data_IF_651180839186
#
_entry.id   IF_651180839186
#
_cell.length_a   1.000
_cell.length_b   1.000
_cell.length_c   1.000
_cell.angle_alpha   90.00
_cell.angle_beta   90.00
_cell.angle_gamma   90.00
#
_symmetry.space_group_name_H-M   'P 1'
#
loop_
_entity.id
_entity.type
_entity.pdbx_description
1 polymer ?
#
# COMPACT_ATOMS: atom_id res chain seq x y z
N UNK A 1 8.64 -54.28 15.29
CA UNK A 1 8.94 -53.31 14.36
C UNK A 1 8.11 -52.41 14.69
N UNK A 2 9.14 -51.47 14.93
CA UNK A 2 8.49 -49.93 15.66
C UNK A 2 7.86 -48.79 14.41
N UNK A 3 6.85 -48.68 14.39
CA UNK A 3 6.46 -47.71 13.65
C UNK A 3 6.67 -46.58 14.24
N UNK A 4 7.33 -45.70 13.05
CA UNK A 4 8.21 -44.23 13.57
C UNK A 4 7.06 -43.09 12.74
N UNK A 5 6.32 -42.72 13.56
CA UNK A 5 5.39 -41.22 12.65
C UNK A 5 6.47 -39.90 12.81
N UNK A 6 6.55 -39.72 11.64
CA UNK A 6 7.39 -38.60 11.42
C UNK A 6 6.05 -37.53 11.23
N UNK A 7 5.94 -36.55 12.46
CA UNK A 7 5.52 -35.25 12.70
C UNK A 7 5.94 -33.94 11.47
N UNK A 8 5.53 -34.10 10.36
CA UNK A 8 5.69 -33.09 9.17
C UNK A 8 5.12 -31.66 10.13
N UNK A 9 6.13 -30.89 10.73
CA UNK A 9 5.67 -29.53 11.25
C UNK A 9 5.30 -28.74 10.16
N UNK A 10 3.72 -28.26 9.83
CA UNK A 10 3.32 -27.81 9.14
C UNK A 10 3.89 -25.76 9.30
N UNK A 11 4.54 -25.92 8.51
CA UNK A 11 4.96 -24.21 8.31
C UNK A 11 3.69 -23.27 8.67
N UNK A 12 3.67 -22.77 9.90
CA UNK A 12 2.83 -21.68 9.46
C UNK A 12 3.27 -20.37 9.22
N UNK A 13 2.67 -20.23 7.43
CA UNK A 13 1.80 -18.98 6.75
C UNK A 13 1.85 -17.79 7.59
N UNK A 14 2.30 -17.33 8.53
CA UNK A 14 2.07 -16.04 9.04
C UNK A 14 2.96 -14.88 8.25
N UNK A 15 2.22 -13.62 8.51
CA UNK A 15 2.22 -12.70 7.65
C UNK A 15 4.46 -12.28 8.23
N UNK A 16 5.11 -12.08 7.23
CA UNK A 16 6.39 -11.35 7.28
C UNK A 16 6.55 -10.18 8.57
N UNK A 17 4.95 -9.22 8.35
CA UNK A 17 5.05 -8.22 9.10
C UNK A 17 4.03 -8.55 9.79
N UNK A 18 4.08 -8.11 11.34
CA UNK A 18 3.10 -8.03 12.95
C UNK A 18 2.56 -6.96 12.43
N UNK A 19 2.35 -5.99 11.68
CA UNK A 19 1.72 -4.77 11.95
C UNK A 19 1.49 -3.62 13.18
N UNK A 20 2.94 -4.05 13.84
CA UNK A 20 2.97 -3.39 14.99
C UNK A 20 3.63 -2.35 14.76
N UNK A 21 3.07 -1.00 15.78
CA UNK A 21 3.83 0.08 15.68
C UNK A 21 4.60 0.85 17.45
N UNK A 22 5.40 1.71 17.40
CA UNK A 22 5.24 2.44 18.53
C UNK A 22 4.72 4.00 18.48
N UNK A 23 5.21 4.45 19.45
CA UNK A 23 4.35 5.50 19.68
C UNK A 23 5.40 6.59 19.98
N UNK A 24 5.05 7.53 19.58
CA UNK A 24 5.81 9.16 19.61
C UNK A 24 5.07 10.14 19.55
N UNK A 25 3.93 10.77 20.20
CA UNK A 25 2.96 10.72 20.44
C UNK A 25 2.95 12.66 20.17
N UNK A 26 2.27 13.80 19.43
CA UNK A 26 2.50 14.51 19.93
C UNK A 26 1.96 14.80 20.94
N UNK A 27 3.01 16.41 21.56
CA UNK A 27 2.55 16.89 22.88
C UNK A 27 1.53 16.92 23.04
N UNK A 28 0.20 16.89 24.03
CA UNK A 28 -0.79 17.75 24.25
C UNK A 28 -0.67 19.35 24.25
N UNK A 29 -0.04 19.86 24.47
CA UNK A 29 0.46 21.44 24.19
C UNK A 29 0.13 22.20 22.85
N UNK A 30 0.42 20.77 21.87
CA UNK A 30 0.65 21.07 20.79
C UNK A 30 -0.75 20.44 19.76
N UNK A 31 -2.25 20.38 21.13
CA UNK A 31 -3.17 19.69 20.17
C UNK A 31 -4.21 20.90 19.36
N UNK A 32 -4.53 21.94 19.98
CA UNK A 32 -5.06 23.19 19.14
C UNK A 32 -4.54 23.37 18.24
N UNK A 33 -2.87 23.05 17.65
CA UNK A 33 -2.57 23.05 16.79
C UNK A 33 -2.82 21.83 15.36
N UNK A 34 -2.24 21.02 16.09
CA UNK A 34 -2.54 19.64 15.19
C UNK A 34 -2.82 18.45 15.20
N UNK A 35 -4.63 18.67 16.12
CA UNK A 35 -5.01 17.86 16.39
C UNK A 35 -6.30 17.93 17.17
N UNK A 36 -7.08 19.34 17.02
CA UNK A 36 -7.46 20.70 17.63
C UNK A 36 -8.85 19.33 18.07
N UNK A 37 -9.86 18.74 16.68
CA UNK A 37 -11.01 17.88 17.10
C UNK A 37 -11.02 16.71 17.91
N UNK A 38 -12.01 16.41 18.58
CA UNK A 38 -12.46 14.56 18.60
C UNK A 38 -12.51 13.99 17.19
N UNK A 39 -12.32 12.69 16.92
CA UNK A 39 -12.62 11.92 16.14
C UNK A 39 -13.06 10.69 16.44
N UNK A 40 -14.01 10.27 15.62
CA UNK A 40 -14.66 8.54 15.84
C UNK A 40 -14.05 8.33 14.08
N UNK A 41 -12.79 7.50 13.64
CA UNK A 41 -12.65 7.07 12.65
C UNK A 41 -13.12 6.22 11.54
N UNK A 42 -13.14 6.20 10.59
CA UNK A 42 -14.30 5.36 9.37
C UNK A 42 -13.62 5.03 9.01
N UNK A 43 -12.13 5.25 8.20
CA UNK A 43 -11.76 4.72 7.76
C UNK A 43 -10.00 5.17 7.37
N UNK A 44 -9.34 4.75 6.56
CA UNK A 44 -8.13 5.37 6.11
C UNK A 44 -7.78 6.22 5.03
N UNK A 45 -6.66 6.99 5.34
CA UNK A 45 -6.22 8.06 4.13
C UNK A 45 -5.19 7.40 3.96
N UNK A 46 -4.21 7.28 2.75
CA UNK A 46 -3.35 6.93 2.66
C UNK A 46 -2.49 7.78 1.68
N UNK A 47 -0.58 7.60 2.12
CA UNK A 47 -0.03 9.29 1.50
C UNK A 47 1.24 8.41 1.33
N UNK A 48 2.14 9.20 0.94
CA UNK A 48 3.19 9.16 0.46
C UNK A 48 3.93 10.90 0.57
N UNK A 49 5.15 10.73 1.56
CA UNK A 49 5.73 11.75 1.59
C UNK A 49 6.95 12.35 1.03
N UNK A 50 6.64 12.04 -0.20
CA UNK A 50 7.00 12.94 -1.37
C UNK A 50 8.58 13.23 -0.69
N UNK A 51 9.62 12.61 0.29
CA UNK A 51 11.04 12.10 0.20
C UNK A 51 11.37 11.43 0.74
N UNK A 52 12.60 11.21 1.06
CA UNK A 52 13.67 10.29 1.46
C UNK A 52 13.67 9.75 2.99
N UNK A 53 12.90 10.54 3.95
CA UNK A 53 13.42 10.38 4.67
C UNK A 53 12.46 9.14 5.70
N UNK A 54 13.50 8.85 6.87
CA UNK A 54 12.34 7.25 7.33
C UNK A 54 11.20 8.05 7.98
N UNK A 55 10.28 7.10 8.73
CA UNK A 55 9.66 7.31 9.91
C UNK A 55 9.83 8.17 10.83
N UNK A 56 10.47 7.91 11.69
CA UNK A 56 10.97 8.62 12.67
C UNK A 56 11.39 9.60 12.50
N UNK A 57 11.50 10.55 11.11
CA UNK A 57 11.97 11.65 11.03
C UNK A 57 10.86 12.93 10.61
N UNK A 58 9.92 11.93 10.02
CA UNK A 58 8.42 12.17 9.81
C UNK A 58 7.91 12.75 10.97
N UNK A 59 7.57 12.13 11.67
CA UNK A 59 6.97 12.22 13.36
C UNK A 59 7.73 13.27 13.99
N UNK A 60 8.72 13.18 14.09
CA UNK A 60 9.91 14.02 14.49
C UNK A 60 9.64 15.60 14.10
N UNK A 61 9.77 15.38 12.44
CA UNK A 61 9.43 16.94 12.08
C UNK A 61 7.47 16.97 12.48
N UNK A 62 7.00 16.41 12.30
CA UNK A 62 5.77 16.82 12.59
C UNK A 62 5.21 17.06 14.14
N UNK A 63 5.51 16.76 14.83
CA UNK A 63 5.81 17.13 16.60
C UNK A 63 6.60 18.38 16.41
N UNK A 64 7.85 19.11 16.20
CA UNK A 64 8.68 19.52 16.60
C UNK A 64 8.54 21.61 15.78
N UNK A 65 7.61 20.81 14.62
CA UNK A 65 7.37 22.32 13.79
C UNK A 65 6.31 22.73 13.75
N UNK A 66 6.08 24.21 13.54
CA UNK A 66 4.73 25.21 13.81
C UNK A 66 3.45 25.05 13.25
N UNK A 67 4.14 24.22 11.83
CA UNK A 67 2.45 23.77 10.86
C UNK A 67 1.64 23.04 11.28
N UNK A 68 0.25 23.20 10.82
CA UNK A 68 -0.65 22.34 11.15
C UNK A 68 -0.70 21.17 10.90
N UNK A 69 0.31 20.92 9.76
CA UNK A 69 0.12 19.76 9.08
C UNK A 69 -0.03 18.44 9.82
N UNK A 70 -0.38 17.15 9.87
CA UNK A 70 -0.24 16.63 10.80
C UNK A 70 -0.88 15.44 10.27
N UNK A 71 -0.90 14.05 11.04
CA UNK A 71 -1.14 12.56 10.37
C UNK A 71 -1.22 11.83 11.62
N UNK A 72 -1.55 10.36 11.29
CA UNK A 72 -1.55 9.50 12.37
C UNK A 72 -0.19 8.76 12.98
N UNK A 73 0.22 8.27 11.68
CA UNK A 73 0.88 7.43 11.54
C UNK A 73 2.13 7.64 10.33
N UNK A 74 3.24 7.40 10.65
CA UNK A 74 4.62 6.92 9.49
C UNK A 74 4.98 5.90 9.32
N UNK A 75 5.24 5.24 8.34
CA UNK A 75 5.61 3.91 8.11
C UNK A 75 6.64 3.82 7.32
N UNK A 76 8.07 2.98 7.72
CA UNK A 76 9.15 3.06 6.82
C UNK A 76 9.45 1.27 6.79
N UNK A 77 10.64 0.96 5.71
CA UNK A 77 10.62 -0.32 5.97
C UNK A 77 11.34 -1.03 6.95
N UNK A 78 11.07 -0.23 8.32
CA UNK A 78 11.92 -0.70 9.23
C UNK A 78 10.89 -0.87 10.43
N UNK A 79 10.43 0.74 10.60
CA UNK A 79 9.13 0.48 11.60
C UNK A 79 8.33 1.40 10.96
N UNK A 80 6.68 1.18 12.45
CA UNK A 80 5.81 2.25 12.40
C UNK A 80 5.78 3.14 13.69
N UNK A 81 5.24 4.23 13.12
CA UNK A 81 5.27 5.18 14.33
C UNK A 81 4.20 6.09 14.44
N UNK A 82 3.12 5.98 15.04
CA UNK A 82 2.36 6.69 15.44
C UNK A 82 2.75 8.32 16.27
N UNK A 83 1.74 9.03 15.54
CA UNK A 83 2.37 10.98 16.20
C UNK A 83 0.74 10.76 16.67
N UNK A 84 -0.27 11.10 16.10
CA UNK A 84 -1.55 11.25 16.89
C UNK A 84 -2.43 10.63 17.46
N UNK A 85 -3.31 10.89 18.64
CA UNK A 85 -3.99 9.82 18.71
C UNK A 85 -5.01 9.17 17.60
N UNK A 86 -5.92 8.41 17.88
CA UNK A 86 -6.68 8.10 16.85
C UNK A 86 -8.14 8.39 16.96
N UNK A 87 -8.14 8.82 18.05
CA UNK A 87 -9.67 9.50 19.03
C UNK A 87 -9.38 11.46 18.43
N UNK A 88 -8.36 11.45 17.64
CA UNK A 88 -8.19 13.17 17.19
C UNK A 88 -7.82 13.12 15.50
N UNK A 89 -8.65 14.11 15.17
CA UNK A 89 -8.12 14.14 14.01
C UNK A 89 -6.78 14.65 13.32
N UNK A 90 -6.68 14.80 12.17
CA UNK A 90 -5.13 14.95 11.74
C UNK A 90 -5.71 16.22 10.45
N UNK A 91 -4.18 17.20 9.78
CA UNK A 91 -4.85 17.74 8.78
C UNK A 91 -3.73 17.04 7.78
N UNK A 92 -4.30 15.94 6.91
CA UNK A 92 -3.02 15.69 5.94
C UNK A 92 -4.23 15.50 4.87
N UNK A 93 -5.19 14.88 4.85
CA UNK A 93 -6.50 15.04 3.56
C UNK A 93 -6.43 16.75 2.30
N UNK A 94 -6.09 17.79 2.95
CA UNK A 94 -6.47 18.75 1.73
C UNK A 94 -7.86 19.37 1.92
N UNK A 95 -8.91 18.64 2.52
CA UNK A 95 -10.21 18.81 2.48
C UNK A 95 -10.81 19.56 3.67
N UNK A 96 -9.72 20.80 4.18
CA UNK A 96 -10.31 21.43 5.40
C UNK A 96 -10.58 20.73 6.62
N UNK A 97 -12.57 21.24 6.87
CA UNK A 97 -13.05 20.47 7.51
C UNK A 97 -13.63 18.78 7.16
N UNK A 98 -13.09 18.91 5.89
CA UNK A 98 -14.17 17.62 5.13
C UNK A 98 -13.32 15.94 5.77
N UNK A 99 -14.53 15.36 5.53
CA UNK A 99 -13.81 13.59 6.16
C UNK A 99 -13.00 12.90 6.03
N UNK A 100 -12.06 13.46 4.72
CA UNK A 100 -10.51 13.00 5.47
C UNK A 100 -9.70 13.31 5.77
N UNK A 101 -9.76 14.81 6.27
CA UNK A 101 -8.91 15.21 7.77
C UNK A 101 -10.31 14.97 8.90
N UNK A 102 -11.34 14.94 8.90
CA UNK A 102 -12.50 15.13 10.35
C UNK A 102 -12.37 13.32 10.32
N UNK A 103 -12.17 12.11 9.74
CA UNK A 103 -12.86 10.94 10.31
C UNK A 103 -11.96 10.14 9.16
N UNK A 104 -10.67 10.22 8.90
CA UNK A 104 -9.62 8.83 8.22
C UNK A 104 -8.31 9.37 9.29
N UNK A 105 -8.18 8.07 9.27
CA UNK A 105 -6.62 8.01 10.16
C UNK A 105 -5.69 8.18 9.20
N UNK A 106 -4.65 9.27 8.83
CA UNK A 106 -3.69 9.96 7.72
C UNK A 106 -2.29 8.24 8.30
N UNK A 107 -2.16 8.37 7.26
CA UNK A 107 -0.76 7.38 7.34
C UNK A 107 -0.05 7.56 5.84
N UNK A 108 1.29 7.68 6.79
CA UNK A 108 2.22 8.44 5.61
C UNK A 108 3.40 7.48 5.12
N UNK A 109 3.43 6.46 4.34
CA UNK A 109 4.44 5.51 3.34
C UNK A 109 5.59 6.49 3.49
N UNK A 110 6.74 6.46 4.15
CA UNK A 110 7.91 7.34 3.97
C UNK A 110 8.93 6.35 2.97
N UNK A 111 9.90 7.03 2.52
CA UNK A 111 11.04 6.48 1.35
C UNK A 111 9.99 6.89 0.16
N UNK A 112 9.13 7.67 -0.41
CA UNK A 112 8.61 7.65 -1.45
C UNK A 112 9.61 8.36 -2.69
N UNK A 113 10.71 8.86 -2.37
CA UNK A 113 11.56 9.02 -3.54
C UNK A 113 13.12 8.35 -3.43
N UNK A 114 13.32 7.28 -2.32
CA UNK A 114 14.00 6.58 -2.46
C UNK A 114 14.29 5.89 -3.16
N UNK A 115 15.02 4.95 -4.06
CA UNK A 115 15.66 4.87 -5.06
C UNK A 115 16.25 3.67 -4.85
N UNK A 116 16.94 3.08 -3.17
CA UNK A 116 17.23 2.05 -2.99
C UNK A 116 16.54 0.73 -3.31
N UNK A 117 16.78 0.01 -4.08
CA UNK A 117 16.32 -1.68 -4.72
C UNK A 117 15.47 -1.94 -3.24
N UNK A 118 13.79 -2.09 -3.43
CA UNK A 118 13.51 -2.75 -2.49
C UNK A 118 13.15 -2.21 -0.94
N UNK A 119 13.99 -1.17 -1.26
CA UNK A 119 13.21 0.40 0.67
C UNK A 119 11.70 0.25 0.61
N UNK A 120 11.67 1.18 -0.37
CA UNK A 120 9.76 1.34 -0.25
C UNK A 120 9.09 0.48 -0.68
N UNK A 121 9.33 -0.52 -1.47
CA UNK A 121 8.29 -1.80 -1.49
C UNK A 121 8.12 -2.74 0.06
N UNK A 122 9.23 -2.42 0.62
CA UNK A 122 8.96 -3.05 2.24
C UNK A 122 8.34 -2.15 2.80
N UNK A 123 8.59 -0.45 2.61
CA UNK A 123 7.74 0.13 3.50
C UNK A 123 6.22 -0.10 3.35
N UNK A 124 6.46 0.10 1.39
CA UNK A 124 4.78 -0.43 1.53
C UNK A 124 4.02 -1.76 1.90
N UNK A 125 4.58 -2.73 1.79
CA UNK A 125 4.16 -3.67 2.81
C UNK A 125 3.99 -3.77 4.16
N UNK A 126 5.12 -3.50 5.09
CA UNK A 126 4.72 -2.83 6.36
C UNK A 126 3.70 -2.19 6.44
N UNK A 127 3.02 -1.43 5.62
CA UNK A 127 2.10 0.13 5.80
C UNK A 127 0.77 -0.73 5.86
N UNK A 128 1.34 -1.96 4.47
CA UNK A 128 -0.24 -2.90 4.41
C UNK A 128 -0.41 -3.98 5.33
N UNK A 129 0.51 -3.86 6.41
CA UNK A 129 0.15 -4.85 7.51
C UNK A 129 -0.10 -3.91 9.16
N UNK A 130 0.18 -2.80 8.68
CA UNK A 130 -0.32 -1.79 9.49
C UNK A 130 -1.90 -1.52 9.49
N UNK A 131 -2.12 -1.81 8.05
CA UNK A 131 -3.24 -0.95 7.68
C UNK A 131 -4.18 -2.23 7.87
N UNK A 132 -3.74 -3.70 7.65
CA UNK A 132 -4.92 -4.42 8.21
C UNK A 132 -4.97 -4.95 9.48
N UNK A 133 -3.89 -4.31 10.35
CA UNK A 133 -4.06 -4.61 11.86
C UNK A 133 -5.41 -3.73 12.35
N UNK A 134 -5.67 -2.46 11.76
CA UNK A 134 -6.11 -0.98 11.75
C UNK A 134 -7.78 -1.69 11.51
N UNK A 135 -7.81 -2.28 10.56
CA UNK A 135 -9.16 -2.92 9.85
C UNK A 135 -9.69 -3.90 10.72
N UNK A 136 -8.85 -4.94 11.28
CA UNK A 136 -9.36 -5.91 12.51
C UNK A 136 -9.86 -4.69 13.62
N UNK A 137 -8.82 -4.03 13.89
CA UNK A 137 -9.58 -3.10 15.66
C UNK A 137 -10.49 -2.32 15.32
N UNK A 138 -10.90 -2.12 13.81
CA UNK A 138 -12.24 -1.12 13.84
C UNK A 138 -13.50 -1.36 12.96
N UNK A 139 -13.13 -3.72 12.61
CA UNK A 139 -13.86 -4.19 11.87
C UNK A 139 -13.97 -3.68 10.28
N UNK A 140 -13.00 -3.26 9.59
CA UNK A 140 -13.31 -2.13 8.56
C UNK A 140 -12.58 -3.61 7.10
N UNK A 141 -13.23 -3.18 5.72
CA UNK A 141 -12.47 -4.10 4.99
C UNK A 141 -11.59 -3.02 4.17
N UNK A 142 -11.38 -3.63 2.96
CA UNK A 142 -10.38 -2.87 2.13
C UNK A 142 -11.09 -1.65 1.65
N UNK A 143 -12.24 -1.22 1.87
CA UNK A 143 -12.95 -0.43 1.01
C UNK A 143 -13.15 0.67 1.79
N UNK A 144 -12.82 0.96 3.04
CA UNK A 144 -12.28 1.93 4.15
C UNK A 144 -10.80 2.47 4.00
N UNK A 145 -10.29 1.46 3.05
CA UNK A 145 -8.62 2.32 2.65
C UNK A 145 -9.03 3.56 1.44
N UNK A 146 -8.89 4.35 1.26
CA UNK A 146 -8.73 5.68 0.62
C UNK A 146 -7.32 6.04 0.26
N UNK A 147 -7.23 7.12 -0.60
CA UNK A 147 -6.19 7.79 -1.45
C UNK A 147 -6.43 9.03 -0.36
N UNK A 148 -5.62 9.99 -0.33
CA UNK A 148 -5.18 11.60 -0.40
C UNK A 148 -6.33 11.88 -1.34
N UNK A 149 -6.02 11.51 -2.87
CA UNK A 149 -6.95 12.01 -4.29
C UNK A 149 -8.01 11.58 -4.10
N UNK A 150 -8.65 10.69 -3.20
CA UNK A 150 -9.80 10.83 -3.40
C UNK A 150 -10.87 11.98 -2.33
N UNK A 151 -10.20 12.47 -1.76
CA UNK A 151 -10.32 14.16 -0.59
C UNK A 151 -9.87 15.63 -1.04
N UNK A 152 -9.33 15.50 -2.00
CA UNK A 152 -8.70 16.75 -2.64
C UNK A 152 -7.86 16.79 -4.16
N UNK A 153 -7.65 17.88 -4.97
CA UNK A 153 -6.85 17.70 -5.90
C UNK A 153 -5.39 17.58 -5.97
N UNK A 154 -5.24 16.33 -5.61
CA UNK A 154 -3.48 16.03 -4.78
C UNK A 154 -2.81 14.72 -5.69
N UNK A 155 -2.27 14.30 -6.45
CA UNK A 155 -1.20 13.37 -7.00
C UNK A 155 -0.70 12.90 -5.23
N UNK A 156 -1.54 12.18 -4.69
CA UNK A 156 -1.04 11.63 -3.37
C UNK A 156 -2.09 10.33 -3.26
N UNK A 157 -1.55 9.47 -2.68
CA UNK A 157 -0.02 8.85 -2.97
C UNK A 157 0.56 8.68 -4.23
N UNK A 158 1.32 9.09 -4.84
CA UNK A 158 2.12 9.12 -6.00
C UNK A 158 2.96 8.27 -6.68
N UNK A 159 3.51 7.25 -5.40
CA UNK A 159 4.11 6.10 -5.75
C UNK A 159 3.22 5.01 -5.89
N UNK A 160 2.69 4.51 -4.56
CA UNK A 160 1.87 4.20 -4.40
C UNK A 160 0.40 3.45 -5.03
N UNK A 161 0.50 2.69 -5.57
CA UNK A 161 -1.12 1.83 -6.25
C UNK A 161 -1.83 1.38 -5.58
N UNK A 162 -2.77 2.23 -5.45
CA UNK A 162 -3.93 1.71 -4.71
C UNK A 162 -4.73 0.76 -4.65
N UNK A 163 -4.18 -0.24 -5.92
CA UNK A 163 -5.08 -1.28 -6.33
C UNK A 163 -4.00 -2.31 -5.63
N UNK A 164 -3.19 -2.18 -5.90
CA UNK A 164 -1.84 -2.83 -5.18
C UNK A 164 -1.75 -3.06 -4.37
N UNK A 165 -2.37 -1.86 -3.68
CA UNK A 165 -1.95 -2.08 -1.86
C UNK A 165 -3.26 -2.14 -1.30
N UNK A 166 -4.29 -2.34 -1.40
CA UNK A 166 -5.36 -3.03 -1.09
C UNK A 166 -5.53 -4.07 -1.63
N UNK A 167 -4.89 -5.00 -2.43
CA UNK A 167 -4.68 -6.23 -1.99
C UNK A 167 -3.46 -7.22 -1.21
N UNK A 168 -2.65 -6.40 -1.41
CA UNK A 168 -1.62 -6.46 -0.23
C UNK A 168 -2.26 -6.25 1.76
N UNK A 169 -2.69 -5.49 1.84
CA UNK A 169 -4.04 -5.76 2.73
C UNK A 169 -4.74 -7.00 3.03
N UNK A 170 -5.07 -7.04 1.57
CA UNK A 170 -6.16 -8.42 1.61
C UNK A 170 -5.46 -9.49 2.11
N UNK A 171 -4.07 -9.63 1.56
CA UNK A 171 -3.05 -10.68 1.49
C UNK A 171 -2.98 -10.23 3.26
N UNK A 172 -2.35 -9.33 4.08
CA UNK A 172 -2.47 -9.06 5.28
C UNK A 172 -3.37 -9.84 6.21
N UNK A 173 -4.73 -9.13 6.00
CA UNK A 173 -5.78 -10.03 6.37
C UNK A 173 -5.87 -11.29 6.34
N UNK A 174 -5.42 -12.24 5.82
CA UNK A 174 -5.45 -13.55 5.73
C UNK A 174 -3.94 -14.32 6.17
N UNK A 175 -2.90 -13.24 6.88
CA UNK A 175 -2.18 -13.58 6.79
C UNK A 175 -1.31 -14.21 6.29
N UNK A 176 -0.79 -14.46 4.90
CA UNK A 176 -0.42 -14.44 3.60
C UNK A 176 0.44 -13.49 3.08
N UNK A 177 0.61 -12.14 3.64
CA UNK A 177 1.49 -11.26 3.83
C UNK A 177 3.12 -11.23 3.52
N UNK A 178 3.89 -11.56 2.81
CA UNK A 178 5.35 -11.89 3.11
C UNK A 178 6.13 -11.42 2.35
N UNK A 179 7.58 -11.39 2.39
CA UNK A 179 8.04 -10.46 1.38
C UNK A 179 8.16 -11.17 -0.11
N UNK A 180 8.33 -12.27 0.01
CA UNK A 180 7.79 -12.86 -1.57
C UNK A 180 6.96 -12.47 -2.54
N UNK A 181 5.74 -12.24 -1.92
CA UNK A 181 5.13 -11.66 -2.52
C UNK A 181 4.79 -10.14 -3.05
N UNK A 182 5.85 -9.96 -4.00
CA UNK A 182 6.16 -9.29 -5.29
C UNK A 182 4.21 -9.16 -5.57
N UNK A 183 3.87 -8.35 -6.61
CA UNK A 183 2.47 -8.23 -6.50
C UNK A 183 2.39 -8.86 -8.25
N UNK A 184 3.07 -10.38 -7.56
CA UNK A 184 2.33 -11.46 -8.56
C UNK A 184 0.39 -11.25 -8.34
N UNK A 185 -0.05 -10.45 -9.27
CA UNK A 185 -1.74 -11.17 -9.51
C UNK A 185 -1.80 -12.94 -9.15
N UNK A 186 -2.40 -13.19 -8.49
CA UNK A 186 -2.07 -14.71 -8.64
C UNK A 186 -3.25 -15.37 -9.75
N UNK A 187 -2.52 -15.33 -11.01
CA UNK A 187 -3.36 -15.79 -12.56
C UNK A 187 -2.67 -17.33 -12.15
N UNK A 188 -3.94 -18.11 -12.07
CA UNK A 188 -3.32 -19.49 -12.40
C UNK A 188 -2.82 -19.91 -13.32
N UNK A 189 -1.27 -19.94 -13.26
CA UNK A 189 -0.87 -20.32 -14.41
C UNK A 189 -0.30 -21.52 -14.42
N UNK A 190 -1.50 -21.83 -15.68
CA UNK A 190 -0.65 -23.69 -16.32
C UNK A 190 0.74 -23.08 -17.37
N UNK A 191 1.32 -23.46 -16.64
CA UNK A 191 2.90 -23.03 -17.97
C UNK A 191 3.35 -22.03 -18.00
N UNK A 192 4.36 -21.98 -17.45
CA UNK A 192 5.06 -21.05 -17.62
C UNK A 192 6.23 -21.05 -18.95
N UNK A 193 5.92 -20.46 -20.11
CA UNK A 193 6.71 -20.23 -20.87
C UNK A 193 7.35 -18.55 -20.61
N UNK A 194 8.66 -18.32 -20.60
CA UNK A 194 8.67 -16.89 -20.72
C UNK A 194 8.83 -16.24 -21.99
N UNK A 195 7.92 -15.27 -22.17
CA UNK A 195 7.39 -14.28 -22.83
C UNK A 195 8.38 -13.85 -23.47
N UNK A 196 8.69 -13.49 -24.92
CA UNK A 196 9.93 -13.13 -25.62
C UNK A 196 9.19 -11.98 -26.45
N UNK A 197 10.37 -10.99 -26.89
CA UNK A 197 10.14 -10.33 -27.94
C UNK A 197 10.12 -10.94 -28.94
N UNK A 198 8.52 -10.54 -29.59
CA UNK A 198 8.53 -11.58 -31.39
C UNK A 198 7.03 -12.25 -30.72
N UNK A 199 7.29 -12.70 -29.69
CA UNK A 199 5.61 -13.85 -29.24
C UNK A 199 4.61 -13.40 -29.36
N UNK A 200 3.57 -13.95 -29.90
CA UNK A 200 2.15 -13.65 -29.72
C UNK A 200 1.55 -14.07 -28.85
N UNK A 201 0.77 -12.73 -28.31
CA UNK A 201 0.06 -13.30 -26.92
C UNK A 201 -1.15 -12.79 -26.64
N UNK A 202 -2.33 -13.25 -26.22
CA UNK A 202 -4.04 -12.53 -26.31
C UNK A 202 -4.00 -12.18 -24.59
N UNK A 203 -4.71 -11.05 -23.90
CA UNK A 203 -4.77 -10.39 -23.08
C UNK A 203 -5.77 -10.88 -22.38
N UNK A 204 -5.68 -11.54 -20.90
CA UNK A 204 -6.33 -12.52 -20.32
C UNK A 204 -7.58 -11.48 -18.86
N UNK A 205 -5.64 -11.07 -19.22
CA UNK A 205 -6.13 -9.95 -17.44
C UNK A 205 -6.79 -8.99 -17.62
N UNK A 206 -8.06 -8.08 -16.40
CA UNK A 206 -8.95 -7.36 -16.44
C UNK A 206 -7.92 -5.74 -16.65
N UNK A 207 -7.03 -5.81 -16.37
CA UNK A 207 -6.28 -4.17 -16.61
C UNK A 207 -4.76 -4.07 -17.20
N UNK A 208 -4.67 -3.18 -18.03
CA UNK A 208 -3.42 -2.81 -18.32
C UNK A 208 -2.53 -2.68 -16.71
N UNK A 209 -1.04 -2.90 -17.42
CA UNK A 209 -0.15 -2.67 -15.97
C UNK A 209 -0.15 -0.86 -15.69
N UNK A 210 -0.78 0.02 -16.41
CA UNK A 210 -1.14 1.12 -16.04
C UNK A 210 -2.26 1.36 -15.36
N UNK A 211 -3.14 0.43 -14.91
CA UNK A 211 -4.20 0.12 -14.45
C UNK A 211 -5.43 0.93 -14.69
N UNK A 212 -5.53 0.99 -16.03
CA UNK A 212 -6.77 0.91 -16.96
C UNK A 212 -7.16 -0.47 -17.32
N UNK A 213 -8.67 -0.70 -17.49
CA UNK A 213 -9.46 -1.34 -17.34
C UNK A 213 -9.23 -2.09 -19.34
N UNK A 214 -8.83 -3.32 -19.52
CA UNK A 214 -8.88 -4.15 -20.65
C UNK A 214 -10.07 -3.67 -21.42
N UNK A 215 -10.41 -3.25 -22.59
CA UNK A 215 -11.47 -2.96 -23.05
C UNK A 215 -11.81 -4.64 -23.79
N UNK A 216 -12.98 -5.30 -23.86
CA UNK A 216 -13.64 -6.46 -23.93
C UNK A 216 -13.03 -6.90 -25.86
N UNK A 217 -12.88 -6.08 -26.47
CA UNK A 217 -12.54 -6.20 -27.85
C UNK A 217 -10.78 -6.12 -27.62
N UNK A 218 -10.65 -5.41 -26.93
CA UNK A 218 -8.86 -5.84 -27.15
C UNK A 218 -8.33 -7.57 -26.57
N UNK A 219 -9.17 -7.96 -25.78
CA UNK A 219 -9.09 -9.65 -25.63
C UNK A 219 -8.96 -10.68 -26.39
N UNK A 220 -10.59 -10.15 -27.63
CA UNK A 220 -10.18 -11.15 -28.38
C UNK A 220 -9.21 -11.04 -29.68
N UNK A 221 -8.25 -10.26 -29.50
CA UNK A 221 -7.34 -10.08 -30.59
C UNK A 221 -5.52 -10.27 -30.15
N UNK A 222 -4.84 -10.87 -30.53
CA UNK A 222 -3.73 -11.71 -30.80
C UNK A 222 -2.39 -10.45 -30.42
N UNK A 223 -1.64 -10.09 -30.03
CA UNK A 223 -0.93 -8.73 -30.55
C UNK A 223 0.98 -9.58 -30.35
N UNK A 224 1.47 -8.89 -31.16
CA UNK A 224 3.02 -9.39 -31.06
C UNK A 224 3.66 -8.49 -29.43
N UNK A 225 4.83 -9.16 -28.90
CA UNK A 225 5.64 -8.42 -28.06
C UNK A 225 6.31 -7.39 -28.41
N UNK A 226 6.60 -6.48 -28.22
CA UNK A 226 7.31 -5.68 -29.02
C UNK A 226 8.65 -5.10 -28.25
N UNK A 227 8.46 -5.31 -26.76
CA UNK A 227 9.86 -5.22 -25.73
C UNK A 227 9.06 -5.81 -24.63
N UNK A 228 10.09 -6.34 -23.74
CA UNK A 228 10.08 -7.33 -22.07
C UNK A 228 10.87 -5.92 -21.26
N UNK A 229 10.09 -5.86 -20.37
CA UNK A 229 10.86 -5.27 -18.52
C UNK A 229 10.15 -5.76 -17.87
N UNK A 230 11.13 -6.33 -16.88
CA UNK A 230 10.50 -6.84 -15.69
C UNK A 230 9.75 -7.93 -16.12
N UNK A 231 8.91 -8.22 -15.67
CA UNK A 231 7.17 -8.66 -15.54
C UNK A 231 5.95 -8.06 -16.17
N UNK A 232 7.13 -7.18 -17.19
CA UNK A 232 5.95 -6.21 -18.17
C UNK A 232 6.31 -6.71 -19.40
N UNK A 233 5.38 -6.53 -20.68
CA UNK A 233 5.79 -6.66 -22.10
C UNK A 233 4.87 -5.48 -22.75
N UNK A 234 5.39 -4.75 -23.37
CA UNK A 234 4.64 -3.86 -24.30
C UNK A 234 4.05 -4.56 -25.62
N UNK A 235 2.84 -4.64 -25.86
CA UNK A 235 2.12 -4.98 -26.97
C UNK A 235 1.79 -3.67 -28.10
N UNK A 236 1.99 -4.49 -29.55
CA UNK A 236 1.68 -3.85 -30.61
C UNK A 236 0.37 -3.23 -30.75
N UNK A 237 -0.15 -2.34 -31.96
CA UNK A 237 -1.20 -2.16 -32.26
C UNK A 237 -2.01 -1.53 -31.12
N UNK A 238 -1.77 -1.95 -30.11
CA UNK A 238 -2.53 -1.01 -28.61
C UNK A 238 -1.68 -0.45 -27.81
N UNK A 239 0.10 -0.40 -28.19
CA UNK A 239 0.55 0.54 -27.57
C UNK A 239 0.98 0.50 -25.96
N UNK A 240 0.24 -0.52 -24.99
CA UNK A 240 0.08 -0.65 -24.17
C UNK A 240 1.02 -1.52 -23.08
N UNK A 241 1.63 -1.46 -21.83
CA UNK A 241 2.47 -2.64 -21.12
C UNK A 241 1.42 -3.26 -20.58
N UNK A 242 1.84 -4.89 -20.11
CA UNK A 242 0.67 -5.95 -19.84
C UNK A 242 1.85 -6.43 -18.95
N UNK A 243 1.22 -6.98 -17.81
CA UNK A 243 1.36 -7.99 -17.22
C UNK A 243 2.15 -9.38 -17.73
N UNK A 244 2.90 -10.17 -17.56
CA UNK A 244 3.11 -11.31 -18.19
C UNK A 244 2.90 -12.75 -17.12
#
# INVERSE_FOLDING_TARGET
MAATTSKTKAASSGNAYSGSWSQNLCPASKYSLKCPNAMKPVGICMHNTANSAPAKNEINYMNNNGSSTSFHLAVDENEAIQGLPFDRNGWHAGDGNGPGNRKHIGIEIARSTDNTPGVFERAERRAAAVVARLCNMYGWGVDQVKAHRDFAAKDCPHRTSMAGFKNMVALALQGKLTDSTSTKQTQTSNGASSVKVGDKVKITGTNYATGQTVPGWVKQNTYTVTKVSGDRALLSDIISWVYM
#
